data_IF_292566317184
#
_entry.id   IF_292566317184
#
_cell.length_a   1.000
_cell.length_b   1.000
_cell.length_c   1.000
_cell.angle_alpha   90.00
_cell.angle_beta   90.00
_cell.angle_gamma   90.00
#
_symmetry.space_group_name_H-M   'P 1'
#
loop_
_entity.id
_entity.type
_entity.pdbx_description
1 polymer ?
#
# COMPACT_ATOMS: atom_id res chain seq x y z
N UNK A 1 3.92 -31.66 -10.39
CA UNK A 1 5.05 -31.40 -9.35
C UNK A 1 4.89 -30.56 -8.84
N UNK A 2 3.48 -30.35 -7.75
CA UNK A 2 3.49 -29.18 -7.43
C UNK A 2 3.93 -28.89 -5.97
N UNK A 3 4.71 -29.77 -5.36
CA UNK A 3 5.83 -29.87 -4.08
C UNK A 3 7.15 -28.77 -5.08
N UNK A 4 7.39 -28.78 -6.31
CA UNK A 4 8.38 -27.97 -6.93
C UNK A 4 7.63 -26.69 -7.55
N UNK A 5 6.42 -26.31 -7.14
CA UNK A 5 5.78 -24.89 -7.73
C UNK A 5 5.66 -23.95 -6.60
N UNK A 6 6.56 -22.84 -6.83
CA UNK A 6 7.23 -21.66 -5.98
C UNK A 6 6.64 -20.42 -6.49
N UNK A 7 5.83 -19.71 -6.32
CA UNK A 7 6.05 -18.23 -7.16
C UNK A 7 7.03 -16.90 -6.47
N UNK A 8 7.88 -16.32 -7.98
CA UNK A 8 8.46 -15.11 -8.18
C UNK A 8 7.57 -14.02 -7.93
N UNK A 9 7.53 -12.65 -7.67
CA UNK A 9 6.75 -11.98 -7.44
C UNK A 9 7.79 -10.58 -7.07
N UNK A 10 8.19 -10.05 -8.57
CA UNK A 10 8.56 -8.94 -8.78
C UNK A 10 8.16 -7.38 -8.89
N UNK A 11 9.05 -6.04 -7.93
CA UNK A 11 8.63 -5.21 -8.29
C UNK A 11 8.39 -4.17 -9.57
N UNK A 12 8.00 -3.59 -9.64
CA UNK A 12 8.08 -2.18 -10.91
C UNK A 12 9.20 -1.20 -10.63
N UNK A 13 10.12 -0.35 -11.39
CA UNK A 13 10.59 -1.19 -12.00
C UNK A 13 11.38 -2.44 -11.62
N UNK A 14 11.69 -3.64 -12.28
CA UNK A 14 11.82 -5.08 -11.98
C UNK A 14 13.43 -4.48 -12.00
N UNK A 15 14.39 -4.53 -12.64
CA UNK A 15 15.88 -3.85 -12.67
C UNK A 15 16.34 -3.19 -11.43
N UNK A 16 15.26 -1.97 -10.91
CA UNK A 16 16.06 -1.08 -9.65
C UNK A 16 15.20 -1.87 -8.67
N UNK A 17 14.17 -2.40 -8.34
CA UNK A 17 13.54 -2.61 -6.56
C UNK A 17 14.20 -3.24 -6.41
N UNK A 18 14.62 -3.68 -5.27
CA UNK A 18 15.44 -4.48 -4.69
C UNK A 18 14.76 -6.28 -4.41
N UNK A 19 13.74 -5.91 -3.53
CA UNK A 19 12.36 -6.74 -3.40
C UNK A 19 12.36 -8.06 -4.27
N UNK A 20 11.70 -9.20 -3.62
CA UNK A 20 11.55 -10.15 -4.71
C UNK A 20 10.57 -10.84 -3.23
N UNK A 21 9.44 -11.55 -3.70
CA UNK A 21 8.67 -11.99 -2.56
C UNK A 21 8.63 -13.14 -3.27
N UNK A 22 8.81 -14.45 -2.56
CA UNK A 22 9.11 -15.72 -2.85
C UNK A 22 7.74 -16.40 -1.99
N UNK A 23 6.83 -16.64 -3.14
CA UNK A 23 5.35 -17.28 -2.83
C UNK A 23 5.32 -18.97 -2.17
N UNK A 24 5.52 -18.85 -1.38
CA UNK A 24 5.68 -20.66 -0.49
C UNK A 24 3.56 -20.82 -1.30
N UNK A 25 3.05 -21.51 -1.70
CA UNK A 25 1.78 -22.15 -1.78
C UNK A 25 1.86 -23.31 -1.09
N UNK A 26 0.62 -23.95 -0.92
CA UNK A 26 -0.05 -25.08 0.29
C UNK A 26 0.99 -26.30 -0.17
N UNK A 27 1.80 -26.50 -1.23
CA UNK A 27 1.87 -27.71 -1.18
C UNK A 27 3.16 -27.87 -1.98
N UNK A 28 3.95 -26.61 -1.65
CA UNK A 28 5.63 -25.98 -1.74
C UNK A 28 6.56 -26.35 -0.85
N UNK A 29 7.43 -27.41 -1.17
CA UNK A 29 8.69 -28.31 -0.33
C UNK A 29 9.14 -27.20 -0.05
N UNK A 30 10.12 -26.97 1.35
CA UNK A 30 10.78 -26.32 1.68
C UNK A 30 12.54 -26.24 0.71
N UNK A 31 12.93 -27.30 0.03
CA UNK A 31 13.62 -27.41 -0.79
C UNK A 31 13.54 -26.62 -2.15
N UNK A 32 11.70 -26.23 -2.58
CA UNK A 32 11.79 -25.51 -3.72
C UNK A 32 11.66 -23.82 -3.44
N UNK A 33 11.53 -24.13 -2.13
CA UNK A 33 11.35 -22.89 -1.51
C UNK A 33 12.81 -21.74 -1.61
N UNK A 34 13.83 -22.61 -0.93
CA UNK A 34 15.06 -22.83 -0.29
C UNK A 34 15.85 -22.55 -2.06
N UNK A 35 15.57 -22.99 -2.76
CA UNK A 35 16.04 -22.99 -4.65
C UNK A 35 15.66 -22.09 -5.26
N UNK A 36 14.42 -21.34 -4.61
CA UNK A 36 14.09 -19.85 -5.38
C UNK A 36 14.76 -19.13 -4.66
N UNK A 37 14.65 -18.75 -3.45
CA UNK A 37 15.89 -18.03 -2.73
C UNK A 37 16.93 -18.01 -2.76
N UNK A 38 17.37 -19.08 -3.10
CA UNK A 38 19.36 -18.79 -3.53
C UNK A 38 19.47 -18.56 -4.98
N UNK A 39 17.89 -18.46 -6.00
CA UNK A 39 18.02 -17.86 -7.11
C UNK A 39 17.81 -16.47 -7.08
N UNK A 40 16.70 -16.15 -6.05
CA UNK A 40 16.34 -14.34 -6.35
C UNK A 40 17.96 -14.11 -5.24
N UNK A 41 18.88 -14.48 -4.64
CA UNK A 41 20.46 -14.02 -4.16
C UNK A 41 21.17 -13.86 -5.26
N UNK A 42 21.23 -15.19 -6.30
CA UNK A 42 22.09 -14.83 -7.11
C UNK A 42 21.69 -13.37 -8.01
N UNK A 43 20.34 -13.43 -8.19
CA UNK A 43 19.81 -12.20 -9.14
C UNK A 43 20.01 -10.70 -8.81
N UNK A 44 21.03 -10.69 -7.66
CA UNK A 44 21.26 -9.45 -6.53
C UNK A 44 19.96 -9.07 -5.92
N UNK A 45 19.04 -9.83 -5.83
CA UNK A 45 17.50 -9.44 -4.99
C UNK A 45 17.66 -9.72 -3.60
N UNK A 46 16.80 -8.92 -2.94
CA UNK A 46 16.26 -9.33 -1.43
C UNK A 46 14.89 -10.20 -1.38
N UNK A 47 15.11 -11.56 -1.23
CA UNK A 47 14.37 -12.40 -1.34
C UNK A 47 13.57 -12.31 0.26
N UNK A 48 11.75 -12.17 0.27
CA UNK A 48 11.38 -12.37 2.00
C UNK A 48 10.20 -13.40 1.04
N UNK A 49 10.56 -14.59 2.28
CA UNK A 49 9.47 -15.74 2.32
C UNK A 49 7.81 -14.73 1.91
N UNK A 50 7.14 -15.44 1.75
CA UNK A 50 5.26 -15.09 2.54
C UNK A 50 4.58 -16.17 1.96
N UNK A 51 4.02 -16.46 2.42
CA UNK A 51 2.54 -17.50 2.23
C UNK A 51 1.70 -17.14 1.30
N UNK A 52 1.37 -17.53 0.70
CA UNK A 52 -0.10 -17.23 -0.51
C UNK A 52 -1.01 -16.51 0.13
N UNK A 53 -1.22 -15.43 -0.45
CA UNK A 53 -3.13 -14.84 -0.18
C UNK A 53 -3.05 -13.83 -1.40
N UNK A 54 -4.17 -13.67 -1.81
CA UNK A 54 -4.30 -12.44 -2.89
C UNK A 54 -3.53 -11.14 -2.27
N UNK A 55 -2.64 -10.34 -2.85
CA UNK A 55 -1.79 -9.60 -3.06
C UNK A 55 -0.47 -10.13 -2.53
N UNK A 56 -0.58 -11.02 -1.91
CA UNK A 56 0.87 -11.62 -1.41
C UNK A 56 0.87 -10.60 0.26
N UNK A 57 2.38 -10.22 0.66
CA UNK A 57 2.29 -9.85 1.39
C UNK A 57 2.00 -7.86 0.84
N UNK A 58 2.85 -7.46 -0.15
CA UNK A 58 3.17 -6.10 -0.23
C UNK A 58 2.03 -5.53 -0.29
N UNK A 59 1.74 -6.28 -1.97
CA UNK A 59 0.67 -5.30 -2.66
C UNK A 59 -1.21 -5.86 -1.45
N UNK A 60 -1.04 -6.17 -0.75
CA UNK A 60 -2.08 -7.24 0.25
C UNK A 60 -2.37 -5.80 1.37
N UNK A 61 -0.77 -5.04 1.49
CA UNK A 61 -0.91 -3.96 2.69
C UNK A 61 -1.17 -2.44 2.01
N UNK A 62 -0.65 -2.44 0.58
CA UNK A 62 -0.73 -1.22 -0.01
C UNK A 62 -1.86 -0.95 -0.50
N UNK A 63 -3.07 -1.70 -0.44
CA UNK A 63 -4.65 -1.38 -1.06
C UNK A 63 -5.38 -0.50 0.02
N UNK A 64 -5.01 -0.74 1.17
CA UNK A 64 -5.40 -0.34 1.99
C UNK A 64 -5.19 1.01 2.11
N UNK A 65 -3.80 1.22 2.06
CA UNK A 65 -3.28 2.78 2.25
C UNK A 65 -4.00 3.52 0.89
N UNK A 66 -3.91 3.08 -0.68
CA UNK A 66 -4.78 3.65 -1.34
C UNK A 66 -6.29 3.91 -1.12
N UNK A 67 -6.68 2.84 -0.26
CA UNK A 67 -8.25 3.08 0.21
C UNK A 67 -8.24 3.92 1.45
N UNK A 68 -7.17 4.20 2.14
CA UNK A 68 -7.45 5.40 3.04
C UNK A 68 -7.44 6.55 2.72
N UNK A 69 -6.35 7.03 1.09
CA UNK A 69 -6.59 7.90 0.37
C UNK A 69 -7.77 8.60 -0.32
N UNK A 70 -8.44 7.26 -1.19
CA UNK A 70 -9.83 7.44 -1.98
C UNK A 70 -10.75 7.85 -0.39
N UNK A 71 -10.92 7.34 0.17
CA UNK A 71 -11.71 8.06 1.53
C UNK A 71 -12.01 9.34 1.82
N UNK A 72 -10.55 9.79 1.78
CA UNK A 72 -10.31 10.97 1.99
C UNK A 72 -10.80 11.98 0.62
N UNK A 73 -10.55 11.59 -0.36
CA UNK A 73 -10.93 12.11 -1.35
C UNK A 73 -12.34 12.32 -1.97
N UNK A 74 -12.94 11.12 -1.54
CA UNK A 74 -14.68 10.97 -1.35
C UNK A 74 -15.03 11.95 -0.18
N UNK A 75 -14.39 12.22 0.56
CA UNK A 75 -14.78 12.61 1.97
C UNK A 75 -14.39 14.96 1.40
N UNK A 76 -13.42 14.82 0.51
CA UNK A 76 -13.50 15.74 -0.17
C UNK A 76 -12.34 17.04 -0.11
N UNK A 77 -11.13 15.54 0.53
CA UNK A 77 -9.42 16.16 0.48
C UNK A 77 -9.17 16.48 -0.85
N UNK A 78 -8.30 17.58 -1.14
CA UNK A 78 -7.46 17.64 -2.22
C UNK A 78 -6.10 16.68 -2.50
N UNK A 79 -6.19 16.01 -3.85
CA UNK A 79 -5.32 14.76 -4.37
C UNK A 79 -3.89 15.45 -3.70
N UNK A 80 -3.74 16.93 -4.08
CA UNK A 80 -2.25 17.03 -4.52
C UNK A 80 -1.89 17.36 -2.84
N UNK A 81 -3.11 17.72 -1.87
CA UNK A 81 -2.79 17.83 -0.38
C UNK A 81 -2.24 16.59 0.39
N UNK A 82 -3.08 15.91 -0.08
CA UNK A 82 -2.30 14.35 0.27
C UNK A 82 -0.99 13.89 -0.06
N UNK A 83 -1.08 14.30 -1.36
CA UNK A 83 0.30 13.26 -1.55
C UNK A 83 1.28 14.62 -1.43
N UNK A 84 1.05 15.89 -0.99
CA UNK A 84 2.45 16.50 0.05
C UNK A 84 2.30 16.20 1.58
N UNK A 85 0.99 15.90 1.91
CA UNK A 85 1.51 15.61 3.25
C UNK A 85 2.05 14.21 3.52
N UNK A 86 2.06 13.19 2.36
CA UNK A 86 2.55 12.13 2.50
C UNK A 86 3.64 11.93 2.19
N UNK A 87 4.30 12.68 0.52
CA UNK A 87 5.39 13.03 1.12
C UNK A 87 6.33 13.54 2.35
N UNK A 88 5.65 14.78 2.72
CA UNK A 88 6.63 15.43 4.08
C UNK A 88 6.66 14.31 5.33
N UNK A 89 5.47 13.35 4.93
CA UNK A 89 5.94 12.06 5.94
C UNK A 89 6.65 11.41 5.82
N UNK A 90 7.51 11.38 4.47
CA UNK A 90 8.62 10.86 4.26
C UNK A 90 8.37 10.03 2.84
N UNK A 91 7.39 9.44 2.61
CA UNK A 91 6.99 8.36 1.49
C UNK A 91 7.87 9.23 -0.17
N UNK A 92 8.60 8.44 -0.76
CA UNK A 92 9.13 9.05 -2.01
C UNK A 92 8.03 9.44 -2.76
N UNK A 93 6.94 9.35 -3.26
CA UNK A 93 5.42 9.55 -4.23
C UNK A 93 4.54 9.80 -3.20
N UNK A 94 3.71 10.58 -2.84
CA UNK A 94 1.95 10.65 -2.67
C UNK A 94 1.42 9.82 -3.69
N UNK A 95 -0.16 9.02 -2.35
CA UNK A 95 -0.57 8.51 -3.70
C UNK A 95 -1.45 8.43 -4.86
N UNK A 96 -1.66 9.41 -5.05
CA UNK A 96 -2.15 10.07 -6.07
C UNK A 96 -0.67 9.70 -7.22
N UNK A 97 0.38 10.07 -6.87
CA UNK A 97 1.16 10.55 -7.95
C UNK A 97 1.91 8.73 -7.97
N UNK A 98 1.77 7.99 -6.87
CA UNK A 98 2.01 6.66 -7.28
C UNK A 98 1.18 5.82 -7.62
N UNK A 99 -0.51 5.64 -7.58
CA UNK A 99 -1.09 5.44 -8.87
C UNK A 99 -0.83 5.88 -10.16
N UNK A 100 -0.28 7.06 -10.86
CA UNK A 100 -0.24 7.51 -12.31
C UNK A 100 1.19 6.75 -12.35
N UNK A 101 2.05 6.45 -11.70
CA UNK A 101 3.16 5.72 -12.19
C UNK A 101 2.80 4.27 -12.00
N UNK A 102 2.39 3.50 -11.36
CA UNK A 102 1.73 2.26 -11.44
C UNK A 102 1.10 1.99 -12.51
N UNK A 103 0.44 2.74 -12.91
CA UNK A 103 -0.90 2.48 -13.87
C UNK A 103 -2.48 2.84 -13.30
N UNK A 104 -3.03 3.26 -13.86
CA UNK A 104 -4.24 3.09 -12.82
C UNK A 104 -5.07 2.21 -12.84
N UNK A 105 -4.80 1.93 -14.38
CA UNK A 105 -5.95 0.56 -15.19
C UNK A 105 -5.61 -1.04 -14.14
N UNK A 106 -4.24 -0.91 -14.25
CA UNK A 106 -3.73 -2.33 -13.31
C UNK A 106 -4.15 -1.56 -11.86
N UNK A 107 -4.12 -0.60 -11.35
CA UNK A 107 -4.34 -0.45 -9.93
C UNK A 107 -6.09 -0.44 -9.81
N UNK A 108 -6.70 -0.62 -10.10
CA UNK A 108 -8.14 -1.20 -10.71
C UNK A 108 -8.41 -2.43 -10.47
N UNK A 109 -7.58 -3.07 -11.78
CA UNK A 109 -7.88 -4.56 -11.88
C UNK A 109 -7.35 -5.08 -10.66
N UNK A 110 -6.23 -4.59 -9.76
CA UNK A 110 -5.63 -5.15 -8.47
C UNK A 110 -6.92 -5.32 -7.52
N UNK A 111 -6.97 -4.18 -7.94
CA UNK A 111 -8.17 -3.54 -6.27
C UNK A 111 -9.39 -4.66 -6.43
N UNK A 112 -9.72 -4.88 -7.60
CA UNK A 112 -10.69 -6.08 -8.01
C UNK A 112 -10.65 -7.09 -7.19
N UNK A 113 -9.45 -7.81 -7.51
CA UNK A 113 -8.58 -8.97 -6.86
C UNK A 113 -8.39 -8.75 -5.37
N UNK A 114 -8.23 -7.61 -4.46
CA UNK A 114 -8.27 -7.51 -3.13
C UNK A 114 -9.53 -7.57 -2.74
N UNK A 115 -10.39 -7.00 -3.26
CA UNK A 115 -11.86 -6.71 -3.01
C UNK A 115 -12.68 -8.37 -2.91
N UNK A 116 -12.12 -9.36 -3.74
CA UNK A 116 -12.65 -10.83 -3.93
C UNK A 116 -11.99 -11.20 -2.63
N UNK A 117 -10.94 -11.16 -2.16
CA UNK A 117 -10.00 -11.60 -1.46
C UNK A 117 -10.78 -11.21 -0.33
N UNK A 118 -10.68 -10.24 0.01
CA UNK A 118 -10.86 -9.44 1.57
C UNK A 118 -12.27 -8.76 1.75
N UNK A 119 -13.73 -9.60 1.24
CA UNK A 119 -14.88 -8.75 0.89
C UNK A 119 -15.07 -7.59 1.77
N UNK A 120 -15.03 -8.35 2.84
CA UNK A 120 -15.49 -7.93 4.31
C UNK A 120 -14.41 -6.25 4.73
N UNK A 121 -13.72 -6.09 4.32
CA UNK A 121 -12.71 -4.32 4.42
C UNK A 121 -12.24 -3.73 2.97
N UNK A 122 -11.97 -4.64 2.39
CA UNK A 122 -11.17 -4.37 0.91
C UNK A 122 -12.50 -3.58 -0.28
N UNK A 123 -13.46 -4.06 0.09
CA UNK A 123 -14.70 -4.12 -0.96
C UNK A 123 -15.34 -2.91 -0.37
N UNK A 124 -14.60 -1.37 -1.68
CA UNK A 124 -15.64 -0.12 -1.27
C UNK A 124 -17.10 -0.69 -1.51
N UNK A 125 -17.69 0.48 -0.45
CA UNK A 125 -18.96 1.03 -1.11
C UNK A 125 -19.16 1.93 -1.76
N UNK A 126 -18.59 2.71 -2.36
CA UNK A 126 -18.07 4.10 -3.29
C UNK A 126 -17.71 3.69 -4.40
N UNK A 127 -17.54 4.69 -5.52
CA UNK A 127 -16.79 4.38 -7.11
C UNK A 127 -15.84 5.40 -6.50
N UNK A 128 -14.36 4.79 -6.95
CA UNK A 128 -13.38 5.62 -6.48
C UNK A 128 -13.05 6.92 -7.20
N UNK A 129 -12.14 7.55 -7.31
CA UNK A 129 -11.70 8.72 -8.23
C UNK A 129 -10.77 8.15 -9.19
N UNK A 130 -10.20 6.90 -9.07
CA UNK A 130 -8.99 6.53 -10.26
C UNK A 130 -10.07 5.97 -11.12
N UNK A 131 -11.21 4.84 -10.46
CA UNK A 131 -12.05 4.58 -11.62
C UNK A 131 -12.72 5.43 -12.29
N UNK A 132 -13.00 6.54 -11.82
CA UNK A 132 -13.55 7.73 -12.82
C UNK A 132 -12.43 8.04 -14.24
N UNK A 133 -11.57 8.31 -13.65
CA UNK A 133 -10.12 8.37 -14.34
C UNK A 133 -10.20 7.55 -15.19
N UNK A 134 -9.53 6.08 -15.05
CA UNK A 134 -9.64 5.15 -15.91
C UNK A 134 -10.82 5.05 -17.17
N UNK A 135 -12.20 5.51 -16.88
CA UNK A 135 -12.69 5.55 -17.74
C UNK A 135 -13.10 6.72 -18.68
N UNK A 136 -12.02 7.64 -18.42
CA UNK A 136 -11.66 8.65 -19.29
C UNK A 136 -10.13 8.80 -19.85
N UNK A 137 -9.63 6.95 -20.00
CA UNK A 137 -8.68 6.66 -20.86
C UNK A 137 -7.20 7.73 -19.46
N UNK A 138 -7.41 7.70 -19.26
CA UNK A 138 -6.55 8.43 -17.71
C UNK A 138 -6.14 7.31 -17.26
N UNK A 139 -4.75 6.90 -17.68
CA UNK A 139 -3.88 5.91 -17.37
C UNK A 139 -3.04 6.32 -16.49
N UNK A 140 -2.71 7.05 -16.30
CA UNK A 140 -1.25 7.76 -15.11
C UNK A 140 0.07 7.86 -16.26
N UNK A 141 1.08 7.77 -16.03
CA UNK A 141 2.37 8.33 -16.89
C UNK A 141 2.18 7.85 -18.11
N UNK A 142 1.83 6.43 -18.61
CA UNK A 142 1.80 5.88 -19.56
C UNK A 142 1.20 5.89 -20.93
N UNK A 143 -0.19 7.39 -20.04
CA UNK A 143 -0.89 8.06 -21.43
C UNK A 143 -0.57 8.62 -21.22
N UNK A 144 0.36 10.08 -20.43
CA UNK A 144 0.32 11.34 -20.57
C UNK A 144 -0.39 11.71 -19.64
N UNK A 145 -1.92 11.00 -18.87
CA UNK A 145 -2.49 11.65 -18.00
C UNK A 145 -3.17 10.74 -17.02
N UNK A 146 -3.33 11.54 -15.85
CA UNK A 146 -3.80 10.30 -14.71
C UNK A 146 -4.03 11.17 -13.58
N UNK A 147 -3.80 11.78 -12.33
CA UNK A 147 -4.44 12.41 -11.17
C UNK A 147 -3.67 14.03 -11.87
N UNK A 148 -2.51 14.14 -12.40
CA UNK A 148 -1.49 14.93 -12.81
C UNK A 148 -1.47 14.59 -14.34
N UNK A 149 -0.90 15.43 -15.15
CA UNK A 149 -0.61 15.56 -16.76
C UNK A 149 0.81 15.45 -16.36
N UNK A 150 1.50 14.81 -17.66
CA UNK A 150 3.21 14.17 -17.87
C UNK A 150 3.28 14.53 -19.26
N UNK A 151 4.36 15.82 -19.02
CA UNK A 151 5.59 15.77 -20.33
C UNK A 151 6.42 15.45 -20.41
N UNK A 152 7.37 15.23 -21.01
CA UNK A 152 9.14 15.38 -20.93
C UNK A 152 9.50 16.27 -20.94
N UNK A 153 10.94 15.98 -19.58
CA UNK A 153 11.14 17.26 -19.31
C UNK A 153 12.54 17.35 -20.74
N UNK A 154 13.37 17.99 -20.14
CA UNK A 154 14.77 18.52 -21.19
C UNK A 154 15.34 17.26 -21.03
N UNK A 155 15.35 16.39 -20.59
CA UNK A 155 16.39 14.96 -20.78
C UNK A 155 15.54 13.98 -20.64
N UNK A 156 13.95 13.97 -21.69
CA UNK A 156 13.06 12.91 -22.60
C UNK A 156 12.34 12.36 -20.85
N UNK A 157 12.50 12.50 -19.48
CA UNK A 157 11.75 12.02 -18.34
C UNK A 157 10.44 13.09 -18.34
N UNK A 158 9.39 11.94 -17.76
CA UNK A 158 7.98 12.32 -17.41
C UNK A 158 8.16 13.45 -15.98
N UNK A 159 7.51 14.50 -16.56
CA UNK A 159 7.41 15.53 -15.62
C UNK A 159 6.14 15.68 -15.00
N UNK A 160 5.55 15.54 -14.06
CA UNK A 160 4.07 15.80 -13.30
C UNK A 160 3.99 17.47 -13.61
N UNK A 161 2.73 17.42 -13.96
CA UNK A 161 2.30 19.33 -13.57
C UNK A 161 0.82 18.93 -13.04
N UNK A 162 0.11 19.81 -12.23
CA UNK A 162 -1.18 19.73 -12.18
C UNK A 162 -2.30 19.84 -13.54
N UNK A 163 -3.33 19.62 -13.16
CA UNK A 163 -4.20 19.18 -14.54
C UNK A 163 -5.75 19.73 -13.56
N UNK A 164 -6.30 20.95 -13.61
CA UNK A 164 -7.51 21.39 -13.71
C UNK A 164 -8.76 20.42 -13.90
N UNK A 165 -8.74 19.20 -15.06
CA UNK A 165 -9.97 18.86 -16.00
C UNK A 165 -9.84 17.64 -14.84
N UNK A 166 -8.61 16.97 -14.12
CA UNK A 166 -8.45 16.30 -13.14
C UNK A 166 -10.03 16.41 -12.26
N UNK A 167 -10.30 17.55 -11.46
CA UNK A 167 -10.88 17.91 -10.63
C UNK A 167 -12.44 17.91 -11.14
N UNK A 168 -12.34 18.22 -12.31
CA UNK A 168 -13.97 18.50 -13.37
C UNK A 168 -14.48 16.91 -13.16
N UNK A 169 -13.44 15.90 -13.73
CA UNK A 169 -13.81 14.74 -13.89
C UNK A 169 -14.24 14.20 -12.83
N UNK A 170 -13.80 13.83 -11.33
CA UNK A 170 -14.24 13.68 -10.18
C UNK A 170 -14.97 14.10 -9.16
N UNK A 171 -15.39 15.38 -9.74
CA UNK A 171 -16.13 15.94 -9.33
C UNK A 171 -17.86 14.86 -8.16
N UNK A 172 -18.25 14.36 -9.37
CA UNK A 172 -19.42 13.36 -9.29
C UNK A 172 -18.97 12.39 -8.34
N UNK A 173 -17.55 12.11 -7.49
CA UNK A 173 -17.85 11.05 -6.16
C UNK A 173 -17.08 11.80 -5.62
N UNK A 174 -16.84 12.88 -5.60
CA UNK A 174 -16.42 13.60 -4.42
C UNK A 174 -17.17 14.84 -3.47
N UNK A 175 -16.46 14.59 -2.49
CA UNK A 175 -17.64 15.74 -1.79
C UNK A 175 -17.10 17.23 -1.47
N UNK A 176 -18.07 18.16 -1.68
CA UNK A 176 -17.58 19.81 -1.80
C UNK A 176 -15.91 19.68 -0.59
N UNK A 177 -14.78 20.14 -1.74
CA UNK A 177 -13.66 20.43 -1.19
C UNK A 177 -13.51 21.09 0.50
N UNK A 178 -12.72 20.46 1.09
CA UNK A 178 -12.23 20.88 2.83
C UNK A 178 -11.30 20.54 2.59
N UNK A 179 -10.02 21.25 4.09
CA UNK A 179 -9.10 21.32 4.32
C UNK A 179 -9.08 19.85 5.50
N UNK A 180 -7.96 19.17 5.29
CA UNK A 180 -7.59 18.38 6.42
C UNK A 180 -6.18 18.70 6.99
N UNK A 181 -6.42 18.26 8.22
CA UNK A 181 -4.59 18.93 8.68
C UNK A 181 -3.64 17.73 8.43
N UNK A 182 -2.50 17.90 8.12
CA UNK A 182 -1.73 16.47 7.10
C UNK A 182 -1.31 15.81 8.69
N UNK A 183 -1.74 16.16 9.44
CA UNK A 183 -1.97 14.86 10.89
C UNK A 183 -2.89 13.73 10.24
N UNK A 184 -4.33 14.12 10.42
CA UNK A 184 -5.43 13.31 10.15
C UNK A 184 -5.07 13.09 8.39
N UNK A 185 -4.48 13.69 7.77
CA UNK A 185 -4.12 12.94 6.54
C UNK A 185 -3.60 11.62 6.50
N UNK A 186 -2.30 11.82 7.41
CA UNK A 186 -1.62 10.82 7.63
C UNK A 186 -2.13 10.12 8.38
N UNK A 187 -2.91 9.55 9.22
CA UNK A 187 -3.31 8.64 10.21
C UNK A 187 -4.62 7.77 9.17
N UNK A 188 -5.35 8.59 8.06
CA UNK A 188 -6.62 8.20 7.62
C UNK A 188 -5.77 7.00 6.41
N UNK A 189 -4.42 7.39 5.95
CA UNK A 189 -3.73 6.57 4.95
C UNK A 189 -2.78 5.54 5.82
N UNK A 190 -1.92 5.90 6.65
CA UNK A 190 -1.08 4.65 7.73
C UNK A 190 -1.67 3.67 8.42
N UNK A 191 -3.14 3.95 9.12
CA UNK A 191 -3.79 3.39 9.86
C UNK A 191 -4.58 2.00 9.03
N UNK A 192 -4.67 2.53 8.28
CA UNK A 192 -5.56 0.66 7.29
C UNK A 192 -3.97 -0.28 6.94
N UNK A 193 -2.99 0.76 6.46
CA UNK A 193 -1.90 -0.18 5.73
C UNK A 193 -0.92 -0.59 7.18
N UNK A 194 -1.23 -0.53 8.48
CA UNK A 194 -0.16 -0.62 9.85
C UNK A 194 -1.38 -2.00 9.73
N UNK A 195 -3.10 -1.46 10.08
CA UNK A 195 -3.75 -2.79 10.61
C UNK A 195 -3.33 -3.80 9.59
N UNK A 196 -3.48 -3.79 8.82
CA UNK A 196 -3.32 -4.90 7.62
C UNK A 196 -1.83 -5.83 7.96
N UNK A 197 -0.57 -4.70 8.01
CA UNK A 197 0.68 -5.32 8.13
C UNK A 197 0.16 -6.48 9.63
N UNK A 198 -0.53 -5.71 10.77
CA UNK A 198 -0.55 -6.95 11.87
C UNK A 198 -1.78 -7.95 11.36
N UNK A 199 -2.46 -7.73 10.53
CA UNK A 199 -3.16 -8.72 9.92
C UNK A 199 -1.96 -9.85 9.37
N UNK A 200 -1.82 -9.83 8.33
CA UNK A 200 -0.69 -10.40 7.72
C UNK A 200 0.20 -11.09 9.10
N UNK A 201 0.92 -11.11 9.68
CA UNK A 201 1.47 -11.10 10.44
C UNK A 201 0.39 -12.37 11.62
N UNK A 202 -0.96 -11.87 12.20
CA UNK A 202 -1.96 -13.03 12.61
C UNK A 202 -2.00 -14.22 11.58
N UNK A 203 -2.23 -14.01 10.07
CA UNK A 203 -2.48 -14.60 9.70
C UNK A 203 -1.71 -15.67 8.90
N UNK A 204 -0.05 -15.73 9.06
CA UNK A 204 1.44 -15.79 8.94
C UNK A 204 1.84 -16.38 7.69
N UNK A 205 1.32 -14.59 7.03
CA UNK A 205 1.77 -14.23 5.29
C UNK A 205 3.26 -14.36 5.06
N UNK A 206 3.90 -13.49 6.64
CA UNK A 206 5.30 -13.28 6.91
C UNK A 206 5.14 -13.63 8.01
N UNK A 207 6.90 -14.35 8.10
CA UNK A 207 7.51 -15.19 9.49
C UNK A 207 7.59 -13.97 10.42
N UNK A 208 7.90 -13.11 10.28
CA UNK A 208 8.40 -11.67 11.51
C UNK A 208 8.23 -10.34 11.14
N UNK A 209 7.63 -9.36 12.20
CA UNK A 209 7.66 -7.99 12.37
C UNK A 209 9.12 -7.76 11.46
N UNK A 210 10.05 -7.81 11.33
CA UNK A 210 11.42 -7.49 10.42
C UNK A 210 11.21 -8.09 9.24
N UNK A 211 10.90 -8.94 9.06
CA UNK A 211 10.73 -8.99 7.66
C UNK A 211 9.72 -8.25 6.64
N UNK A 212 8.85 -8.49 7.63
CA UNK A 212 7.20 -7.17 7.15
C UNK A 212 7.73 -6.29 7.14
N UNK A 213 8.69 -5.10 7.98
CA UNK A 213 8.86 -4.03 8.04
C UNK A 213 10.26 -3.97 6.30
N UNK A 214 11.21 -5.01 6.61
CA UNK A 214 12.11 -5.15 5.09
C UNK A 214 10.84 -5.06 3.85
N UNK A 215 10.13 -5.86 3.66
CA UNK A 215 8.85 -5.99 2.95
C UNK A 215 8.87 -4.80 1.66
N UNK A 216 8.09 -3.77 2.93
CA UNK A 216 7.60 -2.56 2.67
C UNK A 216 8.75 -1.36 2.33
N UNK A 217 9.74 -1.44 3.21
CA UNK A 217 10.59 -0.43 2.80
C UNK A 217 11.43 -0.80 1.67
N UNK A 218 11.53 -1.58 1.03
CA UNK A 218 12.28 -2.46 -0.23
C UNK A 218 11.09 -3.04 -1.52
N UNK A 219 9.48 -2.97 -1.09
CA UNK A 219 9.15 -3.17 -1.74
C UNK A 219 7.95 -1.97 -2.44
N UNK A 220 7.63 -1.26 -1.53
CA UNK A 220 6.74 0.05 -1.71
C UNK A 220 7.52 1.55 -1.51
N UNK A 221 9.05 1.47 -1.06
CA UNK A 221 9.60 3.09 -0.50
C UNK A 221 9.13 2.51 0.86
N UNK A 222 8.80 2.25 1.99
CA UNK A 222 7.90 2.83 3.39
C UNK A 222 9.48 3.44 3.31
N UNK A 223 9.01 4.91 4.46
CA UNK A 223 10.28 5.56 4.87
C UNK A 223 11.41 4.87 5.48
N UNK A 224 12.64 4.66 5.16
CA UNK A 224 13.08 3.66 5.79
C UNK A 224 14.20 4.69 6.87
N UNK A 225 13.96 5.56 7.28
CA UNK A 225 13.90 6.29 8.48
C UNK A 225 13.18 5.95 9.98
N UNK A 226 11.78 5.68 9.57
CA UNK A 226 11.13 5.35 10.09
C UNK A 226 11.08 3.92 10.89
N UNK A 227 12.07 3.01 9.78
CA UNK A 227 12.33 1.06 9.88
C UNK A 227 11.18 0.29 9.44
N UNK A 228 10.46 1.04 8.92
CA UNK A 228 8.74 0.38 8.85
C UNK A 228 7.77 0.74 9.19
N UNK A 229 6.52 -0.22 8.96
CA UNK A 229 5.01 -0.21 10.08
C UNK A 229 5.43 -1.04 11.12
N UNK A 230 6.03 -2.08 11.43
CA UNK A 230 6.22 -2.83 12.76
C UNK A 230 6.66 -1.70 13.65
N UNK A 231 7.98 -1.14 13.20
CA UNK A 231 8.81 -0.37 13.91
C UNK A 231 8.36 1.16 14.49
N UNK A 232 7.28 1.72 13.48
CA UNK A 232 6.60 3.16 13.75
C UNK A 232 5.49 2.48 14.43
N UNK A 233 5.00 1.25 14.88
CA UNK A 233 4.19 1.76 15.59
C UNK A 233 5.10 1.49 17.20
N UNK A 234 5.95 0.06 17.25
CA UNK A 234 6.91 0.17 18.28
C UNK A 234 7.48 1.84 19.07
N UNK A 235 7.52 2.97 18.00
CA UNK A 235 7.99 4.42 18.33
C UNK A 235 6.77 4.91 19.04
N UNK A 236 6.06 4.89 18.33
CA UNK A 236 4.71 5.42 18.66
C UNK A 236 4.21 4.51 19.99
N UNK A 237 4.06 3.49 20.32
CA UNK A 237 3.68 2.95 21.74
C UNK A 237 2.34 2.06 20.59
N UNK A 238 1.85 0.81 20.85
CA UNK A 238 1.05 0.25 20.05
C UNK A 238 -0.28 0.94 21.14
N UNK A 239 -0.88 1.21 22.54
CA UNK A 239 -1.41 1.63 23.09
C UNK A 239 -2.55 3.18 22.13
N UNK A 240 -1.28 4.13 22.04
CA UNK A 240 -1.69 5.05 20.99
C UNK A 240 -2.13 4.93 19.37
N UNK A 241 -1.06 3.84 18.90
CA UNK A 241 -1.74 3.93 17.91
C UNK A 241 -3.42 2.92 17.90
N UNK A 242 -3.46 2.47 18.75
CA UNK A 242 -5.00 1.74 18.61
C UNK A 242 -5.91 2.87 18.87
N UNK A 243 -5.88 3.97 19.73
CA UNK A 243 -6.34 5.01 19.83
C UNK A 243 -6.37 5.71 18.78
N UNK A 244 -5.50 5.93 18.12
CA UNK A 244 -5.61 6.48 16.49
C UNK A 244 -6.32 5.86 15.24
N UNK A 245 -6.46 4.11 15.70
CA UNK A 245 -7.15 3.66 14.54
C UNK A 245 -8.80 3.56 14.67
N UNK A 246 -9.27 3.82 16.67
CA UNK A 246 -10.44 3.78 16.89
C UNK A 246 -11.00 5.36 16.81
N UNK A 247 -10.29 6.30 16.95
CA UNK A 247 -10.62 7.51 16.20
C UNK A 247 -11.00 7.05 14.80
N UNK A 248 -10.57 6.61 13.95
CA UNK A 248 -11.44 6.65 12.76
C UNK A 248 -12.17 5.31 12.39
N UNK A 249 -12.72 4.11 13.18
CA UNK A 249 -13.13 3.20 13.09
C UNK A 249 -14.43 3.16 12.54
N UNK A 250 -15.32 4.17 12.45
CA UNK A 250 -16.64 4.39 11.61
C UNK A 250 -15.92 4.74 10.06
N UNK A 251 -15.48 4.62 9.83
CA UNK A 251 -14.72 5.07 8.11
C UNK A 251 -14.44 3.45 7.53
N UNK A 252 -14.83 2.58 8.39
CA UNK A 252 -15.25 1.16 8.09
C UNK A 252 -14.03 -0.01 8.93
N UNK A 253 -13.67 -1.10 8.34
CA UNK A 253 -13.62 -2.55 9.25
C UNK A 253 -11.72 -2.53 8.57
N UNK A 254 -11.60 -1.89 7.73
CA UNK A 254 -10.00 -1.22 7.58
C UNK A 254 -9.33 -0.21 8.75
N UNK A 255 -10.05 0.45 9.66
CA UNK A 255 -9.68 1.17 10.86
C UNK A 255 -9.70 0.67 12.05
N UNK A 256 -10.64 -0.72 11.99
CA UNK A 256 -10.51 -1.51 13.02
C UNK A 256 -9.18 -2.22 13.46
N UNK A 257 -8.57 -2.10 14.63
CA UNK A 257 -7.00 -2.43 14.85
C UNK A 257 -7.21 -3.93 15.06
N UNK A 258 -6.51 -4.61 14.44
CA UNK A 258 -6.62 -6.12 15.05
C UNK A 258 -6.27 -6.57 16.25
N UNK A 259 -6.56 -7.96 16.49
CA UNK A 259 -6.21 -8.71 17.88
C UNK A 259 -4.52 -8.30 18.48
N UNK A 260 -4.24 -8.66 17.77
CA UNK A 260 -2.46 -8.68 18.15
C UNK A 260 -2.06 -7.57 18.56
N UNK A 261 -2.74 -5.96 17.81
CA UNK A 261 -2.23 -5.01 18.00
C UNK A 261 -3.19 -4.23 19.19
N UNK A 262 -4.39 -4.63 19.32
CA UNK A 262 -4.84 -4.74 20.46
C UNK A 262 -4.52 -5.42 21.90
N UNK A 263 -3.98 -6.95 22.14
CA UNK A 263 -3.09 -7.60 22.95
C UNK A 263 -1.90 -6.71 22.93
N UNK A 264 -1.24 -6.00 22.30
CA UNK A 264 0.50 -5.37 22.28
C UNK A 264 0.03 -4.23 23.03
N UNK A 265 -1.18 -3.12 22.75
CA UNK A 265 -1.78 -1.90 23.38
C UNK A 265 -1.72 -2.42 25.55
N UNK A 266 -2.80 -3.41 25.06
CA UNK A 266 -3.06 -4.00 26.43
C UNK A 266 -1.81 -4.60 26.99
N UNK A 267 -1.16 -5.02 26.57
CA UNK A 267 0.34 -5.52 27.59
C UNK A 267 1.91 -4.30 27.19
N UNK A 268 1.96 -4.01 26.41
CA UNK A 268 3.05 -3.40 26.65
C UNK A 268 3.94 -3.74 25.66
N UNK A 269 3.73 -4.87 24.95
CA UNK A 269 4.61 -5.55 23.92
C UNK A 269 5.07 -4.44 22.89
N UNK A 270 6.05 -4.53 22.26
CA UNK A 270 6.73 -4.30 21.13
C UNK A 270 6.67 -5.51 20.05
N UNK A 271 6.47 -4.99 18.82
CA UNK A 271 7.09 -6.18 17.80
C UNK A 271 8.57 -6.19 17.45
N UNK A 272 9.84 -5.77 18.20
CA UNK A 272 10.83 -5.70 17.60
C UNK A 272 11.75 -5.26 18.82
N UNK A 273 10.89 -5.63 20.04
CA UNK A 273 11.49 -5.33 21.55
C UNK A 273 12.04 -4.17 21.61
#
# INVERSE_FOLDING_TARGET
RPQNFVGMHFFNPVQMMPLVEVIRGKQSSDAAVAATVALALKMGKTPIVVNDCPGFMVNRVLFPYFAGFHMLLRDGADFMAVDKAMEKFGWPMGPAYLMDVVGMDTGVHAAAVMAEGFPDRMKPDFKGTTEVLVEHKRYGQKSGKGYYTYAPDKKGKPKKSPDPETYELIKGVVAARKEFAPEEIVARCMVPLVNEVARCLEDKIVASPAEADMSLIYGIGFPPFRGGACRYVDQMGAAKFVEMSDKYISLGKLYDAPKLLRDMAKSGKKFLG
#
